data_IF_554807792434
#
_entry.id   IF_554807792434
#
_cell.length_a   1.000
_cell.length_b   1.000
_cell.length_c   1.000
_cell.angle_alpha   90.00
_cell.angle_beta   90.00
_cell.angle_gamma   90.00
#
_symmetry.space_group_name_H-M   'P 1'
#
loop_
_entity.id
_entity.type
_entity.pdbx_description
1 polymer ?
#
# COMPACT_ATOMS: atom_id res chain seq x y z
N UNK A 1 -26.84 -2.62 -47.88
CA UNK A 1 -26.17 -3.67 -47.58
C UNK A 1 -26.56 -3.70 -46.23
N UNK A 2 -26.66 -5.38 -45.57
CA UNK A 2 -27.42 -6.19 -44.38
C UNK A 2 -26.53 -5.78 -43.53
N UNK A 3 -27.07 -5.00 -42.32
CA UNK A 3 -25.96 -4.85 -41.12
C UNK A 3 -25.56 -6.54 -40.25
N UNK A 4 -24.33 -6.54 -40.22
CA UNK A 4 -23.56 -7.75 -39.48
C UNK A 4 -23.83 -7.56 -38.35
N UNK A 5 -24.08 -9.34 -38.01
CA UNK A 5 -24.90 -9.17 -36.83
C UNK A 5 -23.61 -8.84 -35.61
N UNK A 6 -22.32 -8.48 -35.64
CA UNK A 6 -21.69 -7.91 -34.49
C UNK A 6 -22.31 -6.75 -34.01
N UNK A 7 -22.06 -5.92 -35.18
CA UNK A 7 -22.46 -4.49 -35.21
C UNK A 7 -23.77 -3.99 -34.49
N UNK A 8 -24.98 -4.96 -34.81
CA UNK A 8 -26.54 -4.74 -34.52
C UNK A 8 -26.47 -4.95 -32.86
N UNK A 9 -25.60 -6.17 -32.56
CA UNK A 9 -25.53 -6.65 -31.16
C UNK A 9 -25.11 -5.56 -30.06
N UNK A 10 -24.04 -4.69 -30.60
CA UNK A 10 -23.36 -3.29 -29.93
C UNK A 10 -24.44 -2.50 -29.77
N UNK A 11 -24.92 -2.27 -30.84
CA UNK A 11 -25.69 -1.07 -30.38
C UNK A 11 -26.78 -1.83 -29.82
N UNK A 12 -27.93 -2.60 -29.87
CA UNK A 12 -28.98 -3.30 -29.10
C UNK A 12 -28.83 -3.64 -27.60
N UNK A 13 -27.02 -4.10 -27.28
CA UNK A 13 -26.91 -4.44 -25.52
C UNK A 13 -27.25 -3.27 -24.45
N UNK A 14 -27.41 -4.29 -23.39
CA UNK A 14 -27.62 -3.42 -22.41
C UNK A 14 -26.51 -4.13 -21.41
N UNK A 15 -26.12 -3.77 -20.19
CA UNK A 15 -25.50 -4.79 -19.25
C UNK A 15 -26.23 -5.37 -18.72
N UNK A 16 -25.95 -6.81 -18.76
CA UNK A 16 -26.29 -7.76 -17.76
C UNK A 16 -25.89 -8.36 -16.42
N UNK A 17 -26.69 -8.61 -15.67
CA UNK A 17 -26.15 -9.01 -14.29
C UNK A 17 -27.05 -10.68 -14.13
N UNK A 18 -26.03 -11.18 -13.44
CA UNK A 18 -26.89 -12.68 -12.84
C UNK A 18 -26.22 -12.34 -11.82
N UNK A 19 -27.38 -13.45 -10.66
CA UNK A 19 -27.03 -13.47 -9.33
C UNK A 19 -26.00 -14.20 -8.86
N UNK A 20 -24.89 -13.55 -8.01
CA UNK A 20 -24.17 -13.99 -7.05
C UNK A 20 -24.44 -15.53 -6.34
N UNK A 21 -23.96 -16.58 -7.20
CA UNK A 21 -23.83 -17.92 -6.14
C UNK A 21 -23.39 -18.02 -4.77
N UNK A 22 -22.32 -17.50 -5.19
CA UNK A 22 -21.60 -17.49 -3.71
C UNK A 22 -21.37 -16.30 -2.74
N UNK A 23 -22.55 -15.87 -2.41
CA UNK A 23 -22.95 -15.08 -1.28
C UNK A 23 -22.13 -15.13 0.12
N UNK A 24 -21.54 -16.21 0.74
CA UNK A 24 -21.16 -17.09 1.71
C UNK A 24 -20.11 -16.79 1.92
N UNK A 25 -19.15 -16.22 0.98
CA UNK A 25 -17.72 -16.02 1.06
C UNK A 25 -17.16 -14.37 0.08
N UNK A 26 -16.61 -13.37 0.66
CA UNK A 26 -16.00 -12.08 0.16
C UNK A 26 -15.20 -12.82 -0.99
N UNK A 27 -14.68 -12.60 -2.28
CA UNK A 27 -14.28 -12.84 -3.13
C UNK A 27 -14.08 -11.60 -4.17
N UNK A 28 -12.76 -11.59 -4.93
CA UNK A 28 -12.88 -10.29 -5.90
C UNK A 28 -12.47 -11.17 -6.96
N UNK A 29 -13.42 -10.55 -8.02
CA UNK A 29 -13.29 -10.59 -9.34
C UNK A 29 -12.62 -9.68 -10.13
N UNK A 30 -11.52 -10.03 -11.45
CA UNK A 30 -10.66 -9.24 -12.17
C UNK A 30 -10.73 -9.08 -13.51
N UNK A 31 -11.24 -8.75 -14.23
CA UNK A 31 -11.43 -8.20 -15.77
C UNK A 31 -10.04 -7.45 -16.49
N UNK A 32 -9.32 -7.92 -17.39
CA UNK A 32 -8.27 -7.22 -18.37
C UNK A 32 -9.15 -6.60 -19.54
N UNK A 33 -9.22 -6.24 -20.18
CA UNK A 33 -9.70 -5.34 -21.69
C UNK A 33 -9.04 -4.68 -22.05
N UNK A 34 -8.22 -5.41 -23.06
CA UNK A 34 -6.86 -4.75 -23.55
C UNK A 34 -7.13 -4.22 -24.45
N UNK A 35 -8.29 -4.45 -25.05
CA UNK A 35 -9.14 -3.20 -27.08
C UNK A 35 -9.96 -2.63 -26.64
N UNK A 36 -10.09 -1.66 -25.54
CA UNK A 36 -10.75 -0.81 -25.45
C UNK A 36 -10.28 0.33 -26.43
N UNK A 37 -11.54 0.91 -27.35
CA UNK A 37 -11.33 1.89 -27.87
C UNK A 37 -12.32 3.37 -27.75
N UNK A 38 -12.08 4.40 -28.26
CA UNK A 38 -13.02 5.22 -28.24
C UNK A 38 -12.97 6.63 -29.20
N UNK A 39 -13.51 7.70 -29.90
CA UNK A 39 -12.90 8.29 -30.22
C UNK A 39 -12.99 9.73 -29.73
N UNK A 40 -11.64 10.74 -29.70
CA UNK A 40 -11.69 11.92 -29.35
C UNK A 40 -12.79 12.83 -29.79
N UNK A 41 -13.16 13.46 -28.55
CA UNK A 41 -14.17 14.79 -28.66
C UNK A 41 -14.30 15.52 -29.45
N UNK A 42 -12.58 15.85 -29.38
CA UNK A 42 -12.64 17.42 -30.48
C UNK A 42 -12.17 16.82 -31.75
N UNK A 43 -11.08 16.08 -31.57
CA UNK A 43 -10.27 15.55 -33.47
C UNK A 43 -11.17 14.35 -34.06
N UNK A 44 -11.65 13.42 -33.41
CA UNK A 44 -12.14 12.17 -34.32
C UNK A 44 -11.45 11.48 -34.19
N UNK A 45 -10.23 11.74 -33.61
CA UNK A 45 -9.15 10.52 -33.67
C UNK A 45 -9.34 9.09 -32.76
N UNK A 46 -8.93 8.21 -33.02
CA UNK A 46 -9.33 7.11 -31.90
C UNK A 46 -8.34 6.60 -30.61
N UNK A 47 -8.58 7.08 -29.57
CA UNK A 47 -7.61 6.79 -28.43
C UNK A 47 -8.04 5.17 -28.28
N UNK A 48 -6.99 4.82 -27.95
CA UNK A 48 -6.43 3.34 -27.02
C UNK A 48 -6.30 2.95 -25.92
N UNK A 49 -6.53 2.27 -25.01
CA UNK A 49 -6.31 2.03 -23.86
C UNK A 49 -6.75 0.50 -23.22
N UNK A 50 -6.33 0.31 -22.69
CA UNK A 50 -6.30 -1.27 -21.30
C UNK A 50 -7.43 -0.79 -20.22
N UNK A 51 -8.49 -1.46 -20.05
CA UNK A 51 -9.33 -1.05 -18.69
C UNK A 51 -9.14 -2.56 -18.09
N UNK A 52 -9.04 -2.02 -16.57
CA UNK A 52 -9.24 -3.26 -15.76
C UNK A 52 -10.44 -3.01 -14.70
N UNK A 53 -10.70 -3.84 -14.58
CA UNK A 53 -12.31 -3.75 -13.70
C UNK A 53 -11.96 -4.65 -12.60
N UNK A 54 -12.12 -3.90 -11.31
CA UNK A 54 -11.30 -5.05 -9.89
C UNK A 54 -12.75 -4.97 -9.43
N UNK A 55 -13.64 -6.06 -8.90
CA UNK A 55 -14.74 -5.77 -7.98
C UNK A 55 -15.33 -7.00 -7.21
N UNK A 56 -15.40 -6.61 -5.79
CA UNK A 56 -16.07 -7.72 -5.08
C UNK A 56 -17.92 -7.66 -5.27
N UNK A 57 -18.57 -8.83 -5.73
CA UNK A 57 -19.71 -8.79 -5.96
C UNK A 57 -20.33 -8.80 -4.60
N UNK A 58 -21.36 -7.90 -4.44
CA UNK A 58 -22.63 -8.47 -3.60
C UNK A 58 -24.03 -9.35 -3.78
N UNK A 59 -24.74 -8.87 -4.59
CA UNK A 59 -25.72 -10.18 -4.93
C UNK A 59 -26.08 -10.51 -6.74
N UNK A 60 -25.03 -9.77 -7.21
CA UNK A 60 -25.07 -9.72 -8.72
C UNK A 60 -23.33 -9.35 -8.98
N UNK A 61 -23.45 -10.41 -10.43
CA UNK A 61 -22.22 -10.44 -10.99
C UNK A 61 -22.71 -9.67 -12.16
N UNK A 62 -21.61 -9.18 -13.25
CA UNK A 62 -21.77 -8.72 -14.32
C UNK A 62 -21.60 -9.83 -15.43
N UNK A 63 -22.75 -9.77 -16.08
CA UNK A 63 -22.48 -11.02 -17.49
C UNK A 63 -21.41 -10.83 -18.67
N UNK A 64 -20.70 -11.70 -18.49
CA UNK A 64 -19.30 -11.14 -19.19
C UNK A 64 -19.57 -10.74 -20.70
N UNK A 65 -20.20 -11.62 -21.57
CA UNK A 65 -20.47 -11.07 -23.02
C UNK A 65 -21.21 -10.05 -23.02
N UNK A 66 -22.51 -9.47 -22.03
CA UNK A 66 -22.46 -8.30 -22.20
C UNK A 66 -21.60 -7.19 -21.54
N UNK A 67 -20.70 -7.25 -20.85
CA UNK A 67 -20.29 -6.23 -20.19
C UNK A 67 -19.18 -6.01 -21.56
N UNK A 68 -18.79 -6.93 -22.68
CA UNK A 68 -18.20 -7.03 -23.83
C UNK A 68 -18.49 -5.99 -24.63
N UNK A 69 -19.30 -6.21 -25.23
CA UNK A 69 -20.43 -5.53 -25.94
C UNK A 69 -20.65 -4.17 -25.53
N UNK A 70 -21.15 -4.11 -24.13
CA UNK A 70 -21.09 -2.59 -23.57
C UNK A 70 -19.89 -1.89 -24.01
N UNK A 71 -18.36 -2.51 -23.73
CA UNK A 71 -17.56 -1.56 -23.95
C UNK A 71 -17.28 -1.80 -25.51
N UNK A 72 -17.11 -2.45 -26.32
CA UNK A 72 -17.27 -2.13 -27.79
C UNK A 72 -18.23 -1.09 -28.27
N UNK A 73 -19.52 -0.68 -27.05
CA UNK A 73 -19.95 0.54 -27.99
C UNK A 73 -19.53 1.86 -27.81
N UNK A 74 -18.22 2.02 -26.84
CA UNK A 74 -17.49 3.22 -26.68
C UNK A 74 -16.42 3.28 -28.24
N UNK A 75 -16.77 2.20 -29.03
CA UNK A 75 -15.31 2.30 -30.11
C UNK A 75 -15.95 3.48 -30.88
N UNK A 76 -16.86 3.86 -30.99
CA UNK A 76 -17.80 5.49 -32.27
C UNK A 76 -17.94 6.17 -31.65
N UNK A 77 -17.96 6.32 -29.58
CA UNK A 77 -18.19 7.26 -29.08
C UNK A 77 -17.31 8.24 -28.91
N UNK A 78 -17.43 9.82 -28.92
CA UNK A 78 -16.90 10.71 -28.50
C UNK A 78 -16.37 11.03 -27.14
N UNK A 79 -15.58 10.49 -26.45
CA UNK A 79 -15.56 10.79 -24.63
C UNK A 79 -14.23 11.05 -24.16
N UNK A 80 -14.33 11.64 -22.99
CA UNK A 80 -12.92 12.03 -22.98
C UNK A 80 -12.24 11.18 -21.50
N UNK A 81 -11.01 10.91 -21.94
CA UNK A 81 -10.36 9.53 -21.00
C UNK A 81 -10.93 10.01 -19.51
N UNK A 82 -10.65 10.89 -19.00
CA UNK A 82 -11.14 10.89 -17.37
C UNK A 82 -12.92 10.18 -17.50
N UNK A 83 -13.65 10.68 -18.28
CA UNK A 83 -15.27 10.25 -18.03
C UNK A 83 -15.05 8.73 -18.91
N UNK A 84 -14.41 8.19 -19.48
CA UNK A 84 -14.41 6.51 -19.59
C UNK A 84 -14.56 5.81 -18.45
N UNK A 85 -13.68 6.00 -17.52
CA UNK A 85 -13.39 5.15 -16.11
C UNK A 85 -14.51 5.47 -15.24
N UNK A 86 -15.21 6.76 -15.40
CA UNK A 86 -16.23 6.93 -14.26
C UNK A 86 -17.42 6.70 -14.64
N UNK A 87 -17.16 6.70 -16.47
CA UNK A 87 -19.27 5.92 -16.81
C UNK A 87 -18.91 4.14 -16.51
N UNK A 88 -18.21 3.82 -17.03
CA UNK A 88 -17.74 2.12 -16.82
C UNK A 88 -18.23 1.65 -15.10
N UNK A 89 -17.88 2.35 -14.41
CA UNK A 89 -17.89 2.82 -12.78
C UNK A 89 -19.15 2.76 -12.44
N UNK A 90 -19.94 4.03 -12.44
CA UNK A 90 -21.34 4.18 -12.60
C UNK A 90 -21.95 3.56 -13.20
N UNK A 91 -21.74 3.31 -14.60
CA UNK A 91 -23.23 2.17 -15.20
C UNK A 91 -22.67 0.66 -14.22
N UNK A 92 -21.59 -0.14 -13.69
CA UNK A 92 -21.58 -0.71 -12.89
C UNK A 92 -21.91 -1.17 -11.74
N UNK A 93 -22.03 0.23 -11.07
CA UNK A 93 -21.92 -0.07 -9.77
C UNK A 93 -23.75 0.42 -9.98
N UNK A 94 -24.24 1.56 -10.64
CA UNK A 94 -25.78 0.85 -10.77
C UNK A 94 -26.72 -0.27 -11.26
N UNK A 95 -25.50 -0.99 -12.19
CA UNK A 95 -25.90 -2.34 -12.40
C UNK A 95 -26.07 -3.06 -11.23
N UNK A 96 -24.75 -3.42 -10.59
CA UNK A 96 -24.07 -4.80 -9.82
C UNK A 96 -24.66 -4.40 -8.24
N UNK A 97 -24.84 -2.98 -7.63
CA UNK A 97 -24.41 -2.25 -6.05
C UNK A 97 -23.38 -3.46 -5.60
N UNK A 98 -22.39 -3.13 -6.19
CA UNK A 98 -20.91 -4.30 -5.56
C UNK A 98 -20.54 -3.70 -4.30
N UNK A 99 -20.22 -4.36 -3.58
CA UNK A 99 -19.70 -4.02 -1.96
C UNK A 99 -18.39 -3.23 -2.22
N UNK A 100 -17.31 -3.30 -3.32
CA UNK A 100 -16.31 -2.65 -4.14
C UNK A 100 -16.27 -3.01 -5.09
N UNK A 101 -15.79 -1.85 -5.74
CA UNK A 101 -15.67 -2.02 -7.51
C UNK A 101 -14.50 -0.56 -7.71
N UNK A 102 -13.48 -1.04 -8.49
CA UNK A 102 -12.58 -0.17 -9.01
C UNK A 102 -12.48 -0.31 -10.58
N UNK A 103 -12.50 0.60 -11.02
CA UNK A 103 -11.96 0.82 -12.59
C UNK A 103 -11.00 1.56 -12.59
N UNK A 104 -9.60 1.24 -13.57
CA UNK A 104 -8.42 1.60 -14.08
C UNK A 104 -8.41 1.38 -15.25
N UNK A 105 -8.39 2.94 -16.31
CA UNK A 105 -7.83 3.00 -17.69
C UNK A 105 -6.46 3.45 -17.71
N UNK A 106 -5.96 2.75 -18.70
CA UNK A 106 -4.29 2.60 -18.80
C UNK A 106 -4.12 3.28 -20.72
N UNK A 107 -4.50 4.79 -20.89
CA UNK A 107 -4.97 5.01 -22.07
C UNK A 107 -3.51 5.06 -22.76
N UNK A 108 -3.27 5.02 -24.00
CA UNK A 108 -1.66 5.04 -24.65
C UNK A 108 -1.46 6.27 -25.03
N UNK A 109 -0.03 6.24 -25.22
CA UNK A 109 0.61 7.38 -25.23
C UNK A 109 0.29 8.44 -26.39
N UNK A 110 -0.49 9.83 -26.51
CA UNK A 110 -1.05 10.25 -27.10
C UNK A 110 -0.37 12.07 -27.25
N UNK A 111 0.43 12.63 -28.43
CA UNK A 111 0.67 13.71 -27.46
C UNK A 111 1.96 13.68 -27.21
N UNK A 112 2.42 12.38 -27.22
CA UNK A 112 3.85 12.43 -25.90
C UNK A 112 3.24 12.54 -24.13
N UNK A 113 1.95 12.29 -23.86
CA UNK A 113 1.15 12.33 -22.45
C UNK A 113 0.91 10.74 -22.36
N UNK A 114 0.94 10.16 -21.27
CA UNK A 114 0.52 9.34 -21.26
C UNK A 114 -0.45 9.08 -20.18
N UNK A 115 -1.86 8.69 -19.94
CA UNK A 115 -2.83 9.02 -19.28
C UNK A 115 -3.32 7.81 -18.53
N UNK A 116 -3.14 7.85 -17.22
CA UNK A 116 -4.27 6.75 -16.37
C UNK A 116 -5.31 7.30 -15.69
N UNK A 117 -6.31 6.71 -15.44
CA UNK A 117 -7.46 7.26 -15.10
C UNK A 117 -7.34 5.88 -13.75
N UNK A 118 -7.74 6.41 -11.87
CA UNK A 118 -8.27 5.36 -11.31
C UNK A 118 -9.76 5.92 -10.75
N UNK A 119 -10.62 5.17 -10.57
CA UNK A 119 -12.42 5.56 -10.02
C UNK A 119 -12.41 4.43 -9.00
N UNK A 120 -13.02 4.23 -7.64
CA UNK A 120 -13.20 3.34 -6.83
C UNK A 120 -14.52 4.10 -6.10
N UNK A 121 -15.66 2.60 -6.25
CA UNK A 121 -16.62 2.55 -5.59
C UNK A 121 -16.65 1.70 -4.32
N UNK A 122 -16.95 2.39 -2.80
CA UNK A 122 -16.93 1.59 -1.57
C UNK A 122 -15.41 0.75 -1.23
N UNK A 123 -15.41 0.13 -0.04
CA UNK A 123 -15.26 -0.34 0.61
C UNK A 123 -14.48 -1.66 0.25
N UNK A 124 -13.26 -2.16 0.14
CA UNK A 124 -12.34 -2.92 -0.38
C UNK A 124 -12.58 -4.08 1.09
N UNK A 125 -13.62 -4.93 0.94
CA UNK A 125 -13.40 -6.18 1.62
C UNK A 125 -12.02 -6.93 2.17
N UNK A 126 -11.34 -6.98 3.37
CA UNK A 126 -10.27 -8.00 3.36
C UNK A 126 -9.98 -8.93 2.44
N UNK A 127 -9.09 -9.29 2.12
CA UNK A 127 -8.44 -10.69 1.18
C UNK A 127 -8.16 -11.50 1.85
N UNK A 128 -7.89 -11.19 3.50
CA UNK A 128 -7.17 -12.13 4.23
C UNK A 128 -8.02 -12.21 5.53
N UNK A 129 -9.61 -12.69 5.35
CA UNK A 129 -10.73 -12.44 6.82
C UNK A 129 -10.76 -12.96 7.67
N UNK A 130 -9.81 -14.46 7.60
CA UNK A 130 -9.73 -15.36 8.61
C UNK A 130 -8.63 -15.51 9.08
N UNK A 131 -7.72 -14.53 8.55
CA UNK A 131 -5.96 -14.39 9.23
C UNK A 131 -5.90 -13.57 10.00
N UNK A 132 -4.61 -13.97 10.53
CA UNK A 132 -4.10 -12.39 11.84
C UNK A 132 -2.41 -12.23 10.97
N UNK A 133 -2.29 -11.12 10.99
CA UNK A 133 -1.37 -10.40 10.59
C UNK A 133 -0.61 -9.63 11.96
N UNK A 134 0.76 -9.61 12.16
CA UNK A 134 1.83 -9.03 12.46
C UNK A 134 2.17 -7.67 12.09
N UNK A 135 2.17 -6.81 13.03
CA UNK A 135 2.81 -5.20 11.82
C UNK A 135 3.59 -4.88 12.89
N UNK A 136 5.08 -4.69 12.53
CA UNK A 136 6.12 -4.11 12.75
C UNK A 136 5.77 -2.21 12.82
N UNK A 137 5.58 -1.88 14.58
CA UNK A 137 5.03 -0.62 14.71
C UNK A 137 6.01 0.05 15.01
N UNK A 138 6.14 1.08 14.50
CA UNK A 138 7.46 2.13 15.11
C UNK A 138 7.32 3.54 15.91
N UNK A 139 5.97 3.61 15.37
CA UNK A 139 5.32 5.39 15.47
C UNK A 139 5.77 6.20 14.72
N UNK A 140 6.96 5.74 13.52
CA UNK A 140 6.71 6.98 12.00
C UNK A 140 5.53 6.21 11.24
N UNK A 141 5.88 6.96 9.97
CA UNK A 141 4.94 7.14 9.52
C UNK A 141 4.88 6.25 7.89
N UNK A 142 5.83 5.89 7.66
CA UNK A 142 5.87 3.89 6.94
C UNK A 142 5.31 2.92 7.58
N UNK A 143 5.81 2.81 9.01
CA UNK A 143 4.50 1.78 9.54
C UNK A 143 3.71 2.18 10.20
N UNK A 144 3.41 3.38 9.99
CA UNK A 144 1.44 3.50 10.31
C UNK A 144 0.88 2.96 9.07
N UNK A 145 1.37 3.78 7.73
CA UNK A 145 0.19 3.21 6.58
C UNK A 145 0.69 1.77 6.64
N UNK A 146 1.99 1.21 6.61
CA UNK A 146 1.96 -0.18 6.83
C UNK A 146 0.97 -1.30 7.67
N UNK A 147 0.45 -0.37 8.90
CA UNK A 147 -0.87 -0.89 9.78
C UNK A 147 -2.25 -0.88 9.05
N UNK A 148 -2.42 0.98 8.52
CA UNK A 148 -3.70 1.12 7.60
C UNK A 148 -3.60 0.16 6.48
N UNK A 149 -2.75 -0.33 6.01
CA UNK A 149 -2.94 -1.68 4.69
C UNK A 149 -2.93 -2.91 5.45
N UNK A 150 -2.71 -2.95 6.67
CA UNK A 150 -2.95 -4.41 7.01
C UNK A 150 -4.06 -4.79 8.06
N UNK A 151 -4.45 -3.55 8.37
CA UNK A 151 -6.10 -3.43 9.18
C UNK A 151 -7.30 -3.71 7.94
N UNK A 152 -6.96 -3.07 6.69
CA UNK A 152 -7.60 -3.11 5.12
C UNK A 152 -7.50 -4.68 4.70
N UNK A 153 -6.77 -5.45 5.14
CA UNK A 153 -6.34 -6.68 4.26
C UNK A 153 -6.45 -7.72 5.07
N UNK A 154 -6.63 -7.78 7.07
CA UNK A 154 -6.85 -8.86 7.37
C UNK A 154 -7.46 -8.54 8.60
N UNK A 155 -7.95 -9.52 8.97
CA UNK A 155 -9.55 -9.03 10.32
C UNK A 155 -8.94 -8.81 11.23
N UNK A 156 -7.99 -9.90 11.94
CA UNK A 156 -7.16 -9.51 13.45
C UNK A 156 -5.66 -9.28 12.66
N UNK A 157 -5.00 -7.99 13.55
CA UNK A 157 -4.06 -7.03 13.61
C UNK A 157 -3.29 -6.80 14.85
N UNK A 158 -2.55 -7.43 15.07
CA UNK A 158 -1.64 -7.68 16.40
C UNK A 158 -0.16 -6.46 15.78
N UNK A 159 -0.28 -5.36 16.73
CA UNK A 159 1.47 -4.54 16.72
C UNK A 159 2.24 -5.09 17.60
N UNK A 160 3.54 -4.67 17.15
CA UNK A 160 4.72 -5.44 17.67
C UNK A 160 5.57 -4.47 17.76
N UNK A 161 6.11 -3.40 18.68
CA UNK A 161 7.32 -2.45 18.52
C UNK A 161 8.18 -3.38 19.15
N UNK A 162 9.47 -2.86 18.64
CA UNK A 162 11.04 -2.89 19.26
C UNK A 162 11.44 -2.17 19.42
N UNK A 163 12.23 -1.48 20.49
CA UNK A 163 13.18 -0.24 20.55
C UNK A 163 14.66 -0.73 21.35
N UNK A 164 15.08 0.31 21.03
CA UNK A 164 17.00 0.38 21.34
C UNK A 164 17.31 1.83 21.38
N UNK A 165 17.98 1.87 22.12
CA UNK A 165 18.61 2.82 22.96
C UNK A 165 18.03 4.50 23.03
N UNK A 166 18.25 5.25 24.01
CA UNK A 166 17.94 6.67 24.95
C UNK A 166 16.97 7.29 23.96
N UNK A 167 17.35 7.12 22.15
CA UNK A 167 16.18 8.35 21.65
C UNK A 167 14.97 7.58 20.93
N UNK A 168 14.81 6.31 21.47
CA UNK A 168 13.14 5.65 20.99
C UNK A 168 12.31 5.94 21.70
N UNK A 169 12.78 6.26 22.85
CA UNK A 169 11.33 6.69 23.83
C UNK A 169 9.90 7.23 23.31
N UNK A 170 10.53 8.28 22.71
CA UNK A 170 9.22 9.11 21.67
C UNK A 170 8.70 8.00 20.42
N UNK A 171 9.51 7.59 20.11
CA UNK A 171 9.00 6.23 18.50
C UNK A 171 8.03 5.24 19.58
N UNK A 172 8.23 4.88 20.48
CA UNK A 172 7.72 3.81 21.28
C UNK A 172 6.04 4.49 21.76
N UNK A 173 6.57 5.67 22.40
CA UNK A 173 5.52 6.11 22.89
C UNK A 173 4.50 6.76 21.93
N UNK A 174 4.24 6.82 20.51
CA UNK A 174 4.08 7.24 19.14
C UNK A 174 3.48 5.98 18.69
N UNK A 175 3.96 5.02 18.63
CA UNK A 175 3.70 3.49 18.80
C UNK A 175 2.58 3.02 19.25
N UNK A 176 2.50 2.99 20.62
CA UNK A 176 1.53 3.11 21.83
C UNK A 176 0.39 3.93 21.56
N UNK A 177 0.34 5.02 21.07
CA UNK A 177 -0.70 6.17 20.92
C UNK A 177 -1.65 5.73 19.65
N UNK A 178 -0.90 5.06 18.75
CA UNK A 178 -1.58 4.72 17.10
C UNK A 178 -2.19 3.54 17.71
N UNK A 179 -1.35 2.20 18.11
CA UNK A 179 -2.22 1.49 18.69
C UNK A 179 -3.23 1.10 19.63
N UNK A 180 -3.15 1.93 20.93
CA UNK A 180 -4.75 2.40 21.28
C UNK A 180 -5.36 3.21 20.25
N UNK A 181 -5.49 4.45 19.41
CA UNK A 181 -6.68 4.67 18.42
C UNK A 181 -7.08 3.85 17.85
N UNK A 182 -6.65 2.55 17.43
CA UNK A 182 -7.02 1.51 16.57
C UNK A 182 -7.58 0.58 16.85
N UNK A 183 -7.57 0.62 18.55
CA UNK A 183 -8.01 -0.57 19.30
C UNK A 183 -6.97 -1.85 19.55
N UNK A 184 -5.98 -2.18 18.75
CA UNK A 184 -5.31 -3.28 18.22
C UNK A 184 -4.08 -3.61 19.43
N UNK A 185 -3.95 -4.93 19.54
CA UNK A 185 -3.14 -5.30 20.73
C UNK A 185 -1.73 -4.93 19.83
N UNK A 186 -0.99 -4.68 20.91
CA UNK A 186 0.72 -4.43 21.17
C UNK A 186 1.00 -5.19 22.13
N UNK A 187 1.95 -5.25 21.66
CA UNK A 187 3.35 -5.52 22.01
C UNK A 187 4.86 -4.81 22.05
N UNK A 188 5.49 -5.26 22.99
CA UNK A 188 6.95 -4.08 22.89
C UNK A 188 7.86 -5.17 23.48
N UNK A 189 9.34 -4.97 22.61
CA UNK A 189 10.73 -5.92 22.98
C UNK A 189 11.23 -4.71 23.09
N UNK A 190 11.98 -4.75 24.33
CA UNK A 190 13.58 -4.10 24.69
C UNK A 190 14.61 -4.96 24.10
N UNK A 191 15.56 -4.30 23.19
CA UNK A 191 16.63 -5.47 22.46
C UNK A 191 17.69 -4.51 22.56
N UNK A 192 18.08 -3.17 23.25
CA UNK A 192 18.53 -2.48 23.58
C UNK A 192 20.61 -2.66 24.04
N UNK A 193 19.84 -3.62 25.03
CA UNK A 193 21.07 -5.00 25.04
C UNK A 193 22.23 -5.30 24.76
N UNK A 194 21.33 -6.24 23.93
CA UNK A 194 21.50 -6.64 22.55
C UNK A 194 22.35 -6.52 21.66
N UNK A 195 21.56 -5.27 21.04
CA UNK A 195 22.11 -4.11 19.74
C UNK A 195 24.16 -4.00 19.93
N UNK A 196 23.37 -2.98 21.29
CA UNK A 196 25.07 -2.50 22.19
C UNK A 196 25.67 -3.73 22.17
N UNK A 197 25.41 -4.95 22.57
CA UNK A 197 26.90 -5.80 22.54
C UNK A 197 27.14 -6.39 21.28
N UNK A 198 26.79 -6.02 20.34
CA UNK A 198 26.55 -6.78 18.86
C UNK A 198 27.16 -5.88 17.68
N UNK A 199 27.03 -4.26 18.02
CA UNK A 199 27.59 -3.46 16.99
C UNK A 199 28.96 -2.47 17.64
N UNK A 200 29.83 -2.34 17.33
CA UNK A 200 30.70 -1.29 17.69
C UNK A 200 30.68 -0.01 16.66
N UNK A 201 29.12 0.50 16.93
CA UNK A 201 28.32 1.95 16.62
C UNK A 201 28.52 2.73 17.59
N UNK A 202 28.84 4.23 17.37
CA UNK A 202 28.94 4.91 18.40
C UNK A 202 27.85 5.58 17.98
N UNK A 203 26.24 4.88 18.16
CA UNK A 203 25.08 5.58 18.34
C UNK A 203 25.15 5.75 19.63
N UNK A 204 25.91 5.31 20.27
CA UNK A 204 26.26 5.10 22.22
C UNK A 204 26.64 6.26 22.72
N UNK A 205 28.18 6.72 21.82
CA UNK A 205 28.82 7.64 22.26
C UNK A 205 28.45 9.12 22.08
N UNK A 206 27.33 9.51 21.42
CA UNK A 206 27.06 11.02 21.70
C UNK A 206 27.35 11.65 20.30
N UNK A 207 28.68 11.58 20.30
CA UNK A 207 29.42 12.46 19.26
C UNK A 207 29.66 11.90 17.59
N UNK A 208 29.19 12.72 17.08
CA UNK A 208 28.97 12.27 15.11
C UNK A 208 27.93 11.72 14.70
N UNK A 209 26.66 11.29 14.69
CA UNK A 209 25.66 10.99 14.04
C UNK A 209 25.98 11.21 12.08
N UNK A 210 26.71 11.67 11.89
CA UNK A 210 27.22 12.59 10.60
C UNK A 210 28.54 11.72 9.96
N UNK A 211 28.92 10.75 10.48
CA UNK A 211 30.04 10.23 10.12
C UNK A 211 29.69 9.24 8.59
N UNK A 212 31.10 8.18 8.56
CA UNK A 212 30.89 6.96 7.81
C UNK A 212 31.12 6.04 8.65
N UNK A 213 30.15 4.90 8.02
CA UNK A 213 30.99 3.94 9.27
C UNK A 213 31.98 2.98 8.78
N UNK A 214 32.99 2.72 9.77
CA UNK A 214 33.97 2.20 9.94
C UNK A 214 34.42 1.18 9.42
N UNK A 215 33.63 0.01 9.61
CA UNK A 215 34.25 -0.98 8.34
C UNK A 215 33.18 -0.91 6.99
N UNK A 216 32.55 -0.09 6.87
CA UNK A 216 31.80 -0.10 5.96
C UNK A 216 31.48 1.50 5.64
N UNK A 217 32.16 1.91 4.91
CA UNK A 217 32.64 3.51 4.45
C UNK A 217 31.54 4.31 3.55
N UNK A 218 30.89 3.12 2.92
CA UNK A 218 29.17 3.70 2.29
C UNK A 218 28.12 3.69 2.89
N UNK A 219 28.40 3.45 4.45
CA UNK A 219 26.74 2.79 5.08
C UNK A 219 27.18 4.01 6.04
N UNK A 220 26.29 4.78 6.52
CA UNK A 220 26.29 5.89 8.21
C UNK A 220 27.05 4.97 9.09
N UNK A 221 27.50 5.83 9.95
CA UNK A 221 27.77 5.48 11.12
C UNK A 221 26.65 5.26 12.40
N UNK A 222 25.71 5.32 12.01
CA UNK A 222 24.59 4.54 12.67
C UNK A 222 23.97 3.26 12.15
N UNK A 223 24.88 2.66 11.34
CA UNK A 223 24.71 1.18 10.77
C UNK A 223 24.64 0.28 12.03
N UNK A 224 23.88 -0.30 12.19
CA UNK A 224 23.96 -1.56 12.94
C UNK A 224 23.53 -2.81 11.71
N UNK A 225 24.76 -3.56 11.52
CA UNK A 225 24.48 -4.58 10.63
C UNK A 225 23.08 -5.39 10.70
N UNK A 226 22.70 -5.90 9.78
CA UNK A 226 21.52 -6.66 9.42
C UNK A 226 20.32 -6.67 10.94
N UNK A 227 20.23 -5.09 11.36
CA UNK A 227 18.87 -4.84 12.38
C UNK A 227 17.56 -5.52 11.84
N UNK A 228 17.46 -4.90 10.62
CA UNK A 228 15.99 -5.30 10.06
C UNK A 228 15.56 -7.23 9.93
N UNK A 229 16.91 -7.85 9.59
CA UNK A 229 16.67 -8.86 9.94
C UNK A 229 16.18 -9.58 11.53
N UNK A 230 17.20 -8.96 12.08
CA UNK A 230 16.95 -8.88 13.74
C UNK A 230 15.32 -9.05 14.11
N UNK A 231 14.47 -7.75 13.71
CA UNK A 231 13.32 -7.66 14.02
C UNK A 231 12.32 -8.21 13.51
N UNK A 232 12.59 -8.43 11.96
CA UNK A 232 12.18 -9.77 11.07
C UNK A 232 11.98 -11.06 12.08
N UNK A 233 12.95 -11.68 12.98
CA UNK A 233 12.71 -12.73 13.82
C UNK A 233 12.00 -12.67 14.85
N UNK A 234 12.26 -11.32 15.62
CA UNK A 234 11.76 -11.31 16.87
C UNK A 234 10.09 -11.17 16.86
N UNK A 235 9.91 -10.68 15.90
CA UNK A 235 8.23 -10.81 15.12
C UNK A 235 7.65 -11.97 14.65
N UNK A 236 8.64 -12.95 14.11
CA UNK A 236 7.76 -14.12 13.69
C UNK A 236 7.87 -14.92 15.16
N UNK A 237 8.70 -14.74 15.79
CA UNK A 237 8.93 -15.77 17.36
C UNK A 237 7.89 -14.98 17.77
N UNK A 238 7.41 -13.76 18.09
CA UNK A 238 6.10 -12.94 19.05
C UNK A 238 4.70 -14.27 18.14
N UNK A 239 4.91 -13.93 16.88
CA UNK A 239 3.81 -14.26 16.17
C UNK A 239 3.77 -16.21 16.35
N UNK A 240 5.06 -16.87 16.08
CA UNK A 240 5.00 -18.29 16.45
C UNK A 240 4.45 -18.57 17.83
N UNK A 241 4.99 -17.48 18.90
CA UNK A 241 3.98 -18.12 20.82
C UNK A 241 2.50 -18.07 20.62
N UNK A 242 1.96 -17.74 19.58
CA UNK A 242 0.40 -17.25 19.66
C UNK A 242 -0.26 -18.52 18.93
N UNK A 243 0.66 -19.53 18.06
CA UNK A 243 0.25 -20.93 17.80
C UNK A 243 -0.55 -20.78 15.83
N UNK A 244 -0.38 -19.83 15.53
CA UNK A 244 -0.90 -19.13 14.35
C UNK A 244 -0.15 -20.69 12.77
N UNK A 245 -1.68 -21.44 12.20
CA UNK A 245 -1.21 -21.81 11.19
C UNK A 245 -0.10 -21.72 10.24
N UNK A 246 -0.26 -19.73 10.02
CA UNK A 246 0.25 -19.30 9.02
C UNK A 246 0.78 -17.93 9.30
N UNK A 247 1.64 -17.53 9.75
CA UNK A 247 2.28 -16.17 9.72
C UNK A 247 2.75 -15.08 9.20
N UNK A 248 1.83 -13.90 8.86
CA UNK A 248 1.40 -13.09 8.47
C UNK A 248 2.42 -11.86 9.05
N UNK A 249 3.59 -11.33 8.23
CA UNK A 249 4.27 -10.08 8.82
C UNK A 249 4.17 -9.43 7.95
N UNK A 250 3.85 -7.99 8.45
CA UNK A 250 3.96 -6.66 7.46
C UNK A 250 5.04 -5.75 7.80
N UNK A 251 5.62 -5.17 7.70
CA UNK A 251 6.83 -4.08 7.20
C UNK A 251 6.58 -2.92 6.57
N UNK A 252 7.43 -2.11 7.08
CA UNK A 252 7.03 -0.59 6.28
C UNK A 252 8.82 -0.56 5.65
N UNK A 253 9.10 -1.03 5.63
CA UNK A 253 10.72 -1.54 4.48
C UNK A 253 10.39 -0.95 3.08
N UNK A 254 11.63 -0.06 2.70
CA UNK A 254 10.90 0.28 1.08
C UNK A 254 12.88 0.57 0.98
N UNK A 255 12.48 0.11 -0.44
CA UNK A 255 13.64 0.68 -1.67
C UNK A 255 14.20 1.50 -2.45
N UNK A 256 12.94 2.02 -2.32
CA UNK A 256 12.74 3.16 -3.23
C UNK A 256 13.60 4.28 -2.67
N UNK A 257 13.35 4.67 -1.50
CA UNK A 257 13.69 5.94 -0.68
C UNK A 257 15.19 5.22 0.61
N UNK A 258 15.48 4.06 0.04
CA UNK A 258 16.74 3.45 0.76
C UNK A 258 17.98 4.96 1.00
N UNK A 259 18.67 4.72 2.26
CA UNK A 259 19.56 5.09 2.53
C UNK A 259 21.52 4.40 2.18
N UNK A 260 20.85 3.28 1.64
CA UNK A 260 21.99 2.18 1.27
C UNK A 260 22.00 0.80 2.06
N UNK A 261 20.95 0.75 3.09
CA UNK A 261 20.54 -0.81 3.70
C UNK A 261 20.56 -1.46 2.78
N UNK A 262 21.01 -2.68 2.73
CA UNK A 262 21.06 -4.26 1.98
C UNK A 262 19.97 -4.90 2.74
N UNK A 263 19.17 -4.92 3.96
CA UNK A 263 18.46 -5.81 4.59
C UNK A 263 17.01 -4.72 4.65
N UNK A 264 16.86 -3.70 3.68
CA UNK A 264 15.54 -3.08 3.34
C UNK A 264 15.43 -3.87 1.88
N UNK A 265 16.10 -4.24 1.05
CA UNK A 265 15.75 -4.50 0.01
C UNK A 265 14.88 -6.12 -0.32
N UNK A 266 14.00 -5.87 -1.69
CA UNK A 266 13.06 -7.10 -1.72
C UNK A 266 13.52 -7.91 -1.72
N UNK A 267 14.95 -8.64 -2.45
CA UNK A 267 15.90 -9.90 -2.27
C UNK A 267 16.35 -10.49 -0.84
N UNK A 268 16.34 -9.20 -0.54
CA UNK A 268 16.80 -9.77 1.31
C UNK A 268 15.39 -10.32 1.61
N UNK A 269 14.35 -9.35 1.49
CA UNK A 269 12.93 -9.84 2.62
C UNK A 269 12.18 -11.07 1.97
N UNK A 270 12.73 -11.17 0.24
CA UNK A 270 12.58 -12.82 0.07
C UNK A 270 13.52 -13.80 0.66
N UNK A 271 14.54 -13.88 0.71
CA UNK A 271 15.46 -14.76 1.73
C UNK A 271 15.00 -14.83 3.22
N UNK A 272 14.55 -14.00 4.00
CA UNK A 272 14.43 -13.91 5.16
C UNK A 272 12.95 -14.80 5.20
N UNK A 273 11.98 -14.34 4.14
CA UNK A 273 10.77 -15.09 4.68
C UNK A 273 11.10 -16.22 4.66
N UNK A 274 12.03 -16.88 3.47
CA UNK A 274 11.90 -18.44 3.16
C UNK A 274 12.77 -19.01 4.30
N UNK A 275 14.00 -18.17 5.03
CA UNK A 275 14.81 -18.73 6.35
C UNK A 275 13.66 -18.66 7.63
N UNK A 276 13.22 -18.03 7.81
CA UNK A 276 11.89 -17.93 8.78
C UNK A 276 11.21 -19.00 8.80
N UNK A 277 10.20 -19.64 7.08
CA UNK A 277 9.40 -20.41 7.51
C UNK A 277 9.84 -21.59 7.61
N UNK A 278 11.07 -21.78 7.25
CA UNK A 278 11.90 -23.17 7.32
C UNK A 278 12.39 -23.10 8.75
N UNK A 279 12.66 -22.07 9.14
CA UNK A 279 13.55 -22.24 10.75
C UNK A 279 12.16 -22.30 11.64
N UNK A 280 11.19 -22.00 11.86
CA UNK A 280 9.99 -22.29 12.42
C UNK A 280 8.84 -23.56 12.10
N UNK A 281 9.67 -24.14 10.89
CA UNK A 281 8.72 -25.04 10.06
C UNK A 281 7.16 -24.73 10.32
N UNK A 282 6.83 -23.01 9.50
CA UNK A 282 5.15 -22.68 9.89
C UNK A 282 5.36 -21.44 8.46
N UNK A 283 4.53 -22.08 7.62
CA UNK A 283 4.67 -20.57 6.24
C UNK A 283 4.72 -19.36 6.87
N UNK A 284 5.40 -18.92 6.43
CA UNK A 284 5.82 -17.12 6.87
C UNK A 284 5.34 -16.73 5.57
N UNK A 285 4.70 -15.10 5.62
CA UNK A 285 4.36 -14.35 4.93
C UNK A 285 4.99 -12.84 5.06
N UNK A 286 5.70 -12.57 4.84
CA UNK A 286 6.36 -10.91 4.70
C UNK A 286 5.87 -10.28 3.37
N UNK A 287 4.80 -9.14 3.85
CA UNK A 287 4.31 -8.43 3.30
C UNK A 287 5.11 -6.92 3.35
N UNK A 288 5.07 -6.53 2.21
CA UNK A 288 6.58 -4.52 2.24
C UNK A 288 5.48 -4.43 1.39
N UNK A 289 4.34 -3.11 1.94
CA UNK A 289 3.28 -2.37 1.14
C UNK A 289 3.85 -1.29 0.95
N UNK A 290 4.93 -0.97 1.26
CA UNK A 290 5.63 0.19 0.57
C UNK A 290 7.06 -0.09 -0.19
N UNK A 291 7.54 -1.19 -0.79
CA UNK A 291 8.36 -1.87 -1.03
C UNK A 291 9.38 -0.91 -2.41
N UNK A 292 8.46 -0.55 -3.07
CA UNK A 292 8.13 0.29 -4.49
C UNK A 292 7.85 1.15 -4.16
N UNK A 293 7.39 1.83 -3.36
CA UNK A 293 6.67 3.51 -2.96
C UNK A 293 7.22 4.23 -2.75
N UNK A 294 7.53 5.47 -3.47
CA UNK A 294 8.05 6.96 -2.92
C UNK A 294 6.80 7.25 -1.60
N UNK A 295 7.88 8.55 -0.92
CA UNK A 295 7.29 9.39 0.09
C UNK A 295 5.81 9.86 -0.29
N UNK A 296 5.13 10.48 -1.43
CA UNK A 296 3.91 11.10 -2.58
C UNK A 296 3.31 10.04 -2.31
N UNK A 297 3.41 8.66 -2.59
CA UNK A 297 2.80 7.71 -2.64
C UNK A 297 2.36 7.15 -1.62
N UNK A 298 3.00 7.13 -0.41
CA UNK A 298 2.52 6.57 0.76
C UNK A 298 1.88 7.42 1.62
N UNK A 299 1.66 8.89 1.35
CA UNK A 299 0.94 10.42 1.36
C UNK A 299 -0.94 9.54 0.95
N UNK A 300 -0.76 9.71 -0.21
CA UNK A 300 -1.72 8.71 -1.29
C UNK A 300 -2.53 7.92 -0.42
N UNK A 301 -1.35 6.49 -0.47
CA UNK A 301 -2.13 5.60 0.85
C UNK A 301 -3.09 6.19 1.95
N UNK A 302 -2.74 6.94 2.45
CA UNK A 302 -3.51 7.31 3.63
C UNK A 302 -4.23 8.21 3.30
N UNK A 303 -4.47 9.44 2.44
CA UNK A 303 -5.85 9.60 1.84
C UNK A 303 -6.80 9.07 1.07
N UNK A 304 -6.10 7.62 1.04
CA UNK A 304 -7.38 6.94 -0.13
C UNK A 304 -7.80 6.22 1.22
N UNK A 305 -7.19 6.06 1.84
CA UNK A 305 -7.82 5.26 3.27
C UNK A 305 -8.09 5.85 4.02
N UNK A 306 -8.43 7.28 3.63
CA UNK A 306 -9.48 8.42 4.95
C UNK A 306 -8.64 8.78 5.90
N UNK A 307 -7.28 8.40 6.14
CA UNK A 307 -6.65 8.35 7.27
C UNK A 307 -5.42 9.43 7.49
N UNK A 308 -5.11 10.33 6.82
CA UNK A 308 -4.63 11.53 6.39
C UNK A 308 -4.13 12.47 7.37
N UNK A 309 -5.08 12.66 8.01
CA UNK A 309 -5.35 13.38 9.44
C UNK A 309 -4.38 12.51 10.27
N UNK A 310 -4.95 11.65 10.93
CA UNK A 310 -4.30 10.50 11.71
C UNK A 310 -2.89 10.23 11.14
N UNK A 311 -2.49 10.10 10.24
CA UNK A 311 -0.91 10.34 9.67
C UNK A 311 -0.49 11.34 10.41
N UNK A 312 -0.66 12.49 9.80
CA UNK A 312 -0.22 13.83 10.12
C UNK A 312 -0.34 14.19 11.70
N UNK A 313 -0.76 13.93 12.74
CA UNK A 313 -1.75 13.88 13.62
C UNK A 313 -0.83 12.73 15.08
N UNK A 314 -0.60 11.79 14.14
CA UNK A 314 -0.35 10.61 15.23
C UNK A 314 0.90 9.73 15.03
N UNK A 315 1.68 10.50 14.16
CA UNK A 315 3.37 9.98 13.70
C UNK A 315 4.39 10.83 13.74
N UNK A 316 5.68 10.53 14.68
CA UNK A 316 6.99 10.80 14.42
C UNK A 316 7.97 10.27 13.63
N UNK A 317 8.62 10.89 12.72
CA UNK A 317 9.56 11.06 11.86
C UNK A 317 10.99 11.57 12.53
N UNK A 318 10.83 12.74 12.85
CA UNK A 318 11.83 13.25 13.06
C UNK A 318 12.84 12.80 14.19
N UNK A 319 13.68 12.62 13.78
CA UNK A 319 14.92 11.85 14.21
C UNK A 319 15.96 12.38 15.59
N UNK A 320 15.10 13.88 16.06
CA UNK A 320 15.31 15.01 17.29
C UNK A 320 14.13 14.87 17.73
N UNK A 321 12.81 13.86 17.90
CA UNK A 321 12.09 13.97 18.37
C UNK A 321 11.03 14.85 18.52
N UNK A 322 10.60 15.91 18.14
CA UNK A 322 10.64 17.34 18.04
C UNK A 322 9.23 17.43 17.62
N UNK A 323 8.39 18.06 18.18
CA UNK A 323 6.55 17.29 18.26
C UNK A 323 6.15 19.10 17.65
N UNK A 324 6.79 19.83 16.79
CA UNK A 324 6.31 21.09 16.10
C UNK A 324 5.58 20.50 15.10
N UNK A 325 4.09 20.70 15.10
CA UNK A 325 3.27 20.18 14.12
C UNK A 325 3.36 21.54 12.58
N UNK A 326 3.75 20.68 11.59
CA UNK A 326 3.51 21.47 10.12
C UNK A 326 2.38 20.40 9.37
N UNK A 327 2.39 21.30 8.24
CA UNK A 327 1.02 20.57 7.39
C UNK A 327 1.23 18.84 6.87
N UNK A 328 2.76 18.55 7.09
CA UNK A 328 3.32 17.41 6.43
C UNK A 328 3.41 16.65 7.89
N UNK A 329 3.30 16.69 9.08
CA UNK A 329 3.20 16.54 9.97
C UNK A 329 4.42 16.62 11.21
N UNK A 330 4.48 15.87 12.30
CA UNK A 330 5.24 16.25 13.15
C UNK A 330 6.64 16.54 12.97
N UNK A 331 7.88 17.24 13.57
CA UNK A 331 9.16 17.41 13.29
C UNK A 331 9.68 18.78 13.29
N UNK A 332 11.16 18.72 13.16
CA UNK A 332 11.99 19.71 12.87
C UNK A 332 12.22 20.76 11.87
N UNK A 333 11.63 20.32 11.32
CA UNK A 333 12.13 20.61 9.28
C UNK A 333 13.20 20.67 9.04
N UNK A 334 14.54 20.15 9.47
CA UNK A 334 15.68 20.56 9.38
C UNK A 334 16.52 19.17 8.75
N UNK A 335 16.07 17.97 10.01
CA UNK A 335 16.93 17.08 9.91
C UNK A 335 16.26 15.97 8.30
N UNK A 336 17.23 14.94 7.87
CA UNK A 336 17.10 14.49 6.70
C UNK A 336 15.39 13.87 6.67
N UNK A 337 14.98 12.93 7.53
CA UNK A 337 13.88 12.23 7.80
C UNK A 337 12.65 13.05 7.79
N UNK A 338 12.92 14.71 8.14
CA UNK A 338 12.04 15.64 7.87
C UNK A 338 11.93 16.48 6.30
N UNK A 339 12.59 16.66 6.07
CA UNK A 339 13.00 16.95 4.62
C UNK A 339 12.79 16.14 3.64
N UNK A 340 12.58 14.66 3.85
CA UNK A 340 11.73 13.42 3.24
C UNK A 340 10.65 13.71 3.27
N UNK A 341 9.86 13.60 4.32
CA UNK A 341 8.57 13.83 4.73
C UNK A 341 7.85 14.97 4.35
N UNK A 342 8.48 16.22 4.25
CA UNK A 342 8.12 17.54 3.76
C UNK A 342 8.00 17.41 1.98
N UNK A 343 9.20 16.84 1.70
CA UNK A 343 9.31 16.87 0.25
C UNK A 343 7.96 15.85 -0.66
N UNK A 344 8.31 14.49 -0.13
CA UNK A 344 6.96 13.89 -0.11
C UNK A 344 5.37 14.58 -0.19
N UNK A 345 4.76 14.97 1.03
CA UNK A 345 3.89 15.62 1.10
C UNK A 345 3.71 16.75 0.02
N UNK A 346 4.74 17.67 -0.16
CA UNK A 346 4.40 18.64 -1.52
C UNK A 346 4.47 18.13 -2.91
N UNK A 347 4.89 17.12 -2.86
CA UNK A 347 4.58 16.14 -4.24
C UNK A 347 3.49 15.52 -4.11
N UNK A 348 3.01 14.88 -2.88
CA UNK A 348 1.31 14.60 -2.96
C UNK A 348 0.45 15.65 -3.08
N UNK A 349 0.39 17.31 -2.40
CA UNK A 349 -0.45 17.95 -2.77
C UNK A 349 -0.65 18.53 -4.56
N UNK A 350 0.65 18.00 -4.76
CA UNK A 350 0.77 17.84 -6.63
C UNK A 350 -0.31 16.83 -7.13
N UNK A 351 -0.18 15.93 -6.52
CA UNK A 351 -1.20 14.51 -7.10
C UNK A 351 -2.33 14.60 -6.91
N UNK A 352 -2.75 15.66 -5.49
CA UNK A 352 -4.37 15.58 -5.29
C UNK A 352 -5.05 16.33 -6.05
N UNK A 353 -4.09 16.99 -6.88
CA UNK A 353 -5.18 17.97 -7.75
C UNK A 353 -6.00 17.27 -8.87
#
# INVERSE_FOLDING_TARGET
MEEKYGTRMIRENQLERFENRNKQRDYTINFSIPEFTCLCPISGFPDFATITIEYQPADFCVELKSLKLYINHFRDKNVFHEDVANIILDDLVQLLNPRYMKVFADFNVRGNIHTTITVVHGTKMKMFPDKKAFVLLSGGQDSFVSLIWAIQHFNSVEAVTLFYGQSHNIEVHYAEKIAKSFNIPHSQYNIDGFLQSTADSSLFDGNNHSGQHNAARHLPASFVPNRNGLFLTVIANHAFRLNVDHIHIVTGVCQTDYSGYPDCRDSYIKAKQLELSLGLDVPVTIHTPLMWKNKAETFIMAYEAGRLNELIHMTMTCYNGNETLHEWGFGCGVCPACSLRKKGFEEFLLLKK
#
